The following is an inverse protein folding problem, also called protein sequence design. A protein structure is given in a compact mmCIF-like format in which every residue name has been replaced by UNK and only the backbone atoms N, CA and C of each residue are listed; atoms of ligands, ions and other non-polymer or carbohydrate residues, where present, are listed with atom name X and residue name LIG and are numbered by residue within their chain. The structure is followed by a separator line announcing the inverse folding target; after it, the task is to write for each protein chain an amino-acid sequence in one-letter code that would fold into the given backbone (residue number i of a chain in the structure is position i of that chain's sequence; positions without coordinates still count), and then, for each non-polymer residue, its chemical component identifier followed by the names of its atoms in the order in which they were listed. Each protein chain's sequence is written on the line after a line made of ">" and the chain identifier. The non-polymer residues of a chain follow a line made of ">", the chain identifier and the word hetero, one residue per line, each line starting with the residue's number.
data_IF_035960614452
#
_entry.id   IF_035960614452
#
_cell.length_a   1.000
_cell.length_b   1.000
_cell.length_c   1.000
_cell.angle_alpha   90.00
_cell.angle_beta   90.00
_cell.angle_gamma   90.00
#
_symmetry.space_group_name_H-M   'P 1'
#
loop_
_entity.id
_entity.type
_entity.pdbx_description
1 polymer ?
#
# COMPACT_ATOMS: atom_id res chain seq x y z
N UNK A 1 27.19 29.90 28.14
CA UNK A 1 27.32 28.93 28.08
C UNK A 1 27.04 28.42 26.69
N UNK A 2 28.26 28.08 25.43
CA UNK A 2 27.88 27.14 24.62
C UNK A 2 27.73 26.03 24.48
N UNK A 3 26.30 25.76 23.76
CA UNK A 3 25.65 24.49 23.13
C UNK A 3 26.88 23.95 22.31
N UNK A 4 28.01 23.20 23.06
CA UNK A 4 28.81 22.14 22.38
C UNK A 4 28.04 21.41 20.89
N UNK A 5 27.81 21.48 19.83
CA UNK A 5 27.82 20.57 18.80
C UNK A 5 28.43 19.57 18.91
N UNK A 6 27.98 18.55 19.71
CA UNK A 6 29.10 17.02 19.50
C UNK A 6 28.32 16.73 18.59
N UNK A 7 29.10 16.89 17.41
CA UNK A 7 28.88 16.07 16.27
C UNK A 7 29.92 15.10 16.09
N UNK A 8 28.94 13.86 16.60
CA UNK A 8 29.57 12.82 16.45
C UNK A 8 29.60 12.29 15.21
N UNK A 9 30.68 10.77 15.37
CA UNK A 9 30.80 10.54 13.67
C UNK A 9 29.72 10.20 12.94
N UNK A 10 29.78 10.96 11.88
CA UNK A 10 28.52 10.61 10.42
C UNK A 10 27.88 9.73 10.41
N UNK A 11 27.22 8.94 11.17
CA UNK A 11 26.78 7.73 10.86
C UNK A 11 26.02 8.02 9.46
N UNK A 12 25.93 8.06 8.44
CA UNK A 12 25.89 7.83 7.06
C UNK A 12 24.68 6.69 7.00
N UNK A 13 23.02 6.76 7.45
CA UNK A 13 22.36 6.01 7.37
C UNK A 13 22.11 5.82 5.59
N UNK A 14 21.92 4.49 5.72
CA UNK A 14 22.42 3.68 3.73
C UNK A 14 20.91 3.10 3.60
N UNK A 15 20.22 3.97 2.64
CA UNK A 15 18.90 4.07 2.32
C UNK A 15 18.91 3.80 0.84
N UNK A 16 18.27 2.68 0.79
CA UNK A 16 18.50 2.01 -0.32
C UNK A 16 16.79 1.90 -0.90
N UNK A 17 16.34 2.32 -2.35
CA UNK A 17 15.06 1.74 -3.26
C UNK A 17 15.23 0.40 -4.19
N UNK A 18 14.62 -0.11 -3.80
CA UNK A 18 14.08 -1.42 -4.56
C UNK A 18 12.63 -1.28 -5.44
N UNK A 19 12.63 -0.97 -6.47
CA UNK A 19 11.88 -0.90 -7.35
C UNK A 19 11.12 -2.58 -8.35
N UNK A 20 10.59 -3.16 -7.64
CA UNK A 20 10.31 -4.77 -7.96
C UNK A 20 9.09 -5.06 -9.20
N UNK A 21 8.99 -5.13 -10.28
CA UNK A 21 8.31 -5.03 -11.24
C UNK A 21 8.48 -4.13 -12.55
N UNK A 22 7.24 -4.01 -13.44
CA UNK A 22 7.32 -2.90 -14.39
C UNK A 22 6.98 -1.41 -13.98
N UNK A 23 6.18 -1.60 -12.52
CA UNK A 23 5.75 -0.37 -12.02
C UNK A 23 6.72 0.00 -10.85
N UNK A 24 7.63 -1.05 -10.02
CA UNK A 24 8.39 0.20 -9.33
C UNK A 24 9.42 0.35 -10.31
N UNK A 25 9.91 -0.22 -11.22
CA UNK A 25 11.08 0.12 -12.10
C UNK A 25 10.59 1.36 -13.03
N UNK A 26 9.71 2.13 -13.38
CA UNK A 26 9.16 3.00 -13.67
C UNK A 26 9.86 3.96 -12.41
N UNK A 27 9.39 3.90 -10.96
CA UNK A 27 9.40 4.80 -10.32
C UNK A 27 10.76 4.94 -9.97
N UNK A 28 11.66 3.83 -10.29
CA UNK A 28 12.90 3.56 -10.06
C UNK A 28 13.88 4.85 -10.95
N UNK A 29 13.08 4.68 -12.34
CA UNK A 29 13.94 5.17 -13.47
C UNK A 29 13.97 6.84 -13.48
N UNK A 30 12.57 7.10 -12.79
CA UNK A 30 11.45 8.41 -12.40
C UNK A 30 13.05 9.09 -11.37
N UNK A 31 12.53 8.10 -9.96
CA UNK A 31 13.39 8.84 -9.45
C UNK A 31 14.90 9.31 -9.45
N UNK A 32 15.70 8.37 -10.48
CA UNK A 32 17.47 8.66 -10.89
C UNK A 32 16.78 10.46 -11.88
N UNK A 33 16.22 10.06 -13.07
CA UNK A 33 16.30 11.32 -13.81
C UNK A 33 15.24 11.99 -13.54
N UNK A 34 15.03 12.27 -11.78
CA UNK A 34 14.41 13.55 -10.97
C UNK A 34 15.70 14.25 -10.37
N UNK A 35 16.43 13.04 -10.15
CA UNK A 35 17.88 13.42 -9.27
C UNK A 35 17.61 12.99 -7.71
N UNK A 36 16.80 12.43 -7.81
CA UNK A 36 16.66 11.98 -5.81
C UNK A 36 18.09 11.78 -5.67
N UNK A 37 18.56 12.81 -4.54
CA UNK A 37 20.06 12.39 -3.81
C UNK A 37 19.94 11.52 -2.41
N UNK A 38 20.83 10.54 -2.16
CA UNK A 38 20.97 9.97 -0.55
C UNK A 38 20.16 9.09 -0.67
N UNK A 39 19.76 8.11 -1.19
CA UNK A 39 19.34 6.96 -1.72
C UNK A 39 20.31 6.05 -2.99
N UNK A 40 20.74 4.96 -2.88
CA UNK A 40 20.61 3.82 -3.61
C UNK A 40 19.79 2.95 -4.69
N UNK A 41 19.48 2.97 -5.94
CA UNK A 41 18.57 2.23 -6.96
C UNK A 41 19.05 1.35 -7.32
N UNK A 42 18.21 0.47 -6.68
CA UNK A 42 17.96 -1.17 -7.43
C UNK A 42 16.64 -1.18 -8.30
N UNK A 43 16.76 -2.03 -9.42
CA UNK A 43 15.63 -2.77 -10.29
C UNK A 43 15.49 -3.92 -9.94
N UNK A 44 14.76 -4.65 -9.93
CA UNK A 44 14.21 -5.89 -9.61
C UNK A 44 13.29 -6.75 -10.70
N UNK A 45 13.43 -7.21 -11.85
CA UNK A 45 12.37 -7.59 -12.87
C UNK A 45 12.52 -9.32 -13.50
N UNK A 46 11.49 -10.17 -13.25
CA UNK A 46 11.12 -10.90 -14.27
C UNK A 46 12.01 -10.90 -15.64
N UNK A 47 11.42 -9.75 -16.31
CA UNK A 47 11.11 -8.98 -17.86
C UNK A 47 12.64 -9.01 -17.97
N UNK A 48 13.78 -9.25 -18.59
CA UNK A 48 14.86 -8.75 -19.22
C UNK A 48 14.98 -7.70 -19.83
N UNK A 49 14.08 -7.06 -20.82
CA UNK A 49 14.00 -5.68 -22.14
C UNK A 49 13.61 -4.71 -21.00
N UNK A 50 13.02 -5.05 -19.89
CA UNK A 50 12.45 -4.07 -18.97
C UNK A 50 13.52 -3.34 -17.84
N UNK A 51 14.41 -4.43 -17.71
CA UNK A 51 15.90 -4.23 -17.16
C UNK A 51 17.11 -3.21 -17.64
N UNK A 52 16.93 -3.87 -18.83
CA UNK A 52 17.78 -3.57 -19.87
C UNK A 52 18.03 -1.39 -19.76
N UNK A 53 16.61 -1.20 -19.80
CA UNK A 53 16.37 0.39 -19.94
C UNK A 53 16.35 0.84 -18.77
N UNK A 54 16.50 0.37 -17.71
CA UNK A 54 16.06 0.83 -16.53
C UNK A 54 17.63 1.80 -16.20
N UNK A 55 17.58 2.63 -15.18
CA UNK A 55 18.32 3.37 -14.80
C UNK A 55 18.99 3.54 -13.83
N UNK A 56 18.26 1.97 -12.84
CA UNK A 56 18.80 1.77 -11.47
C UNK A 56 20.39 1.33 -11.51
N UNK A 57 21.08 1.72 -10.65
CA UNK A 57 22.16 1.68 -10.28
C UNK A 57 22.96 0.16 -10.11
N UNK A 58 21.88 -0.63 -9.85
CA UNK A 58 21.64 -2.23 -9.80
C UNK A 58 20.97 -2.84 -10.32
N UNK A 59 20.89 -3.88 -10.77
CA UNK A 59 19.83 -4.51 -11.52
C UNK A 59 19.68 -6.00 -11.32
N UNK A 60 18.69 -6.34 -11.02
CA UNK A 60 18.43 -7.69 -10.64
C UNK A 60 17.66 -8.24 -12.02
N UNK A 61 17.92 -9.29 -12.53
CA UNK A 61 16.88 -10.38 -13.21
C UNK A 61 16.70 -11.57 -12.01
N UNK A 62 15.50 -11.77 -12.28
CA UNK A 62 14.89 -12.58 -11.13
C UNK A 62 14.13 -14.04 -12.23
N UNK A 63 14.12 -15.03 -11.91
CA UNK A 63 13.72 -16.30 -11.99
C UNK A 63 13.76 -16.45 -13.71
N UNK A 64 15.24 -16.08 -14.17
CA UNK A 64 15.63 -16.34 -15.48
C UNK A 64 15.46 -17.91 -15.94
N UNK A 65 15.43 -18.95 -15.08
CA UNK A 65 15.04 -20.08 -15.27
C UNK A 65 13.56 -20.67 -16.04
N UNK A 66 13.22 -19.65 -15.11
CA UNK A 66 11.68 -20.22 -14.91
C UNK A 66 10.71 -19.23 -15.86
N UNK A 67 11.31 -17.62 -16.15
CA UNK A 67 10.88 -17.26 -17.56
C UNK A 67 11.82 -17.16 -18.56
N UNK A 68 12.85 -17.74 -18.63
CA UNK A 68 13.83 -17.33 -19.90
C UNK A 68 13.49 -16.02 -19.94
N UNK A 69 13.62 -14.93 -18.97
CA UNK A 69 13.59 -13.20 -18.93
C UNK A 69 12.72 -12.92 -19.70
N UNK A 70 11.16 -13.39 -20.14
CA UNK A 70 9.99 -13.28 -20.73
C UNK A 70 9.41 -12.09 -19.79
N UNK A 71 9.50 -12.12 -18.42
CA UNK A 71 8.38 -11.86 -17.51
C UNK A 71 7.14 -12.72 -17.17
N UNK A 72 6.70 -12.11 -15.79
CA UNK A 72 5.78 -13.32 -15.48
C UNK A 72 4.36 -13.47 -15.60
N UNK A 73 4.05 -13.05 -16.17
CA UNK A 73 3.45 -13.19 -17.66
C UNK A 73 1.25 -12.65 -16.90
N UNK A 74 1.46 -12.25 -16.14
CA UNK A 74 0.70 -11.15 -15.15
C UNK A 74 0.33 -12.57 -13.78
N UNK A 75 0.82 -13.41 -13.83
CA UNK A 75 0.75 -14.34 -12.54
C UNK A 75 1.96 -14.02 -11.17
N UNK A 76 1.35 -13.82 -10.24
CA UNK A 76 2.15 -13.70 -8.93
C UNK A 76 2.63 -14.95 -8.88
N UNK A 77 2.66 -16.27 -8.72
CA UNK A 77 3.16 -17.65 -8.41
C UNK A 77 4.45 -17.34 -8.97
N UNK A 78 4.31 -17.01 -10.56
CA UNK A 78 5.99 -17.24 -11.16
C UNK A 78 6.41 -15.43 -10.46
N UNK A 79 5.62 -14.65 -10.19
CA UNK A 79 6.68 -13.38 -9.57
C UNK A 79 7.38 -13.87 -8.29
N UNK A 80 6.54 -14.59 -7.38
CA UNK A 80 7.00 -14.99 -6.56
C UNK A 80 8.35 -16.62 -6.42
N UNK A 81 7.85 -17.60 -7.09
CA UNK A 81 9.15 -18.20 -7.19
C UNK A 81 10.25 -17.52 -7.92
N UNK A 82 9.89 -16.80 -9.11
CA UNK A 82 11.23 -16.11 -9.51
C UNK A 82 12.37 -15.19 -8.28
N UNK A 83 11.03 -14.96 -7.30
CA UNK A 83 12.11 -14.06 -6.81
C UNK A 83 13.23 -14.80 -5.14
N UNK A 84 12.51 -15.91 -5.22
CA UNK A 84 12.78 -17.22 -4.14
C UNK A 84 14.21 -17.63 -4.96
N UNK A 85 13.97 -18.30 -6.23
CA UNK A 85 14.62 -18.46 -6.81
C UNK A 85 16.50 -17.66 -6.78
N UNK A 86 16.46 -16.17 -6.91
CA UNK A 86 17.08 -15.10 -7.06
C UNK A 86 17.02 -14.65 -5.63
N UNK A 87 16.94 -15.67 -4.18
CA UNK A 87 16.91 -15.15 -3.13
C UNK A 87 18.56 -14.43 -2.39
N UNK A 88 19.29 -15.57 -3.29
CA UNK A 88 21.05 -14.90 -3.10
C UNK A 88 21.20 -13.33 -3.36
N UNK A 89 20.62 -13.19 -4.50
CA UNK A 89 21.20 -12.13 -5.36
C UNK A 89 20.60 -10.60 -4.72
N UNK A 90 19.24 -11.13 -4.34
CA UNK A 90 18.33 -10.03 -3.65
C UNK A 90 19.63 -9.62 -2.73
N UNK A 91 19.12 -10.85 -1.59
CA UNK A 91 20.29 -10.19 -0.14
C UNK A 91 22.19 -9.61 -0.39
N UNK A 92 22.53 -9.84 -1.19
CA UNK A 92 23.90 -9.46 -1.63
C UNK A 92 23.65 -7.59 -1.94
N UNK A 93 22.48 -7.65 -2.89
CA UNK A 93 21.83 -6.25 -3.38
C UNK A 93 21.85 -5.17 -1.68
N UNK A 94 21.35 -5.81 -1.05
CA UNK A 94 20.46 -5.08 0.30
C UNK A 94 21.69 -5.35 1.72
N UNK A 95 23.14 -6.22 1.16
CA UNK A 95 24.19 -5.83 2.28
C UNK A 95 24.09 -4.19 2.07
N UNK A 96 24.71 -4.15 3.80
CA UNK A 96 25.25 -3.05 4.26
C UNK A 96 23.90 -1.51 3.92
N UNK A 97 22.73 -1.70 4.48
CA UNK A 97 21.22 -1.12 4.48
C UNK A 97 20.58 -1.24 5.70
N UNK A 98 20.34 0.52 6.09
CA UNK A 98 19.63 0.66 7.61
C UNK A 98 18.39 0.05 7.32
N UNK A 99 17.95 1.29 5.89
CA UNK A 99 16.67 1.38 5.30
C UNK A 99 16.39 1.15 3.54
N UNK A 100 15.10 0.17 4.15
CA UNK A 100 14.86 -0.38 2.47
C UNK A 100 13.56 0.32 1.87
N UNK A 101 13.53 0.86 1.25
CA UNK A 101 12.07 1.19 0.27
C UNK A 101 11.67 0.11 -0.47
N UNK A 102 10.90 -0.55 -0.86
CA UNK A 102 10.20 -1.56 -1.57
C UNK A 102 8.96 -1.03 -2.49
N UNK A 103 9.43 -0.51 -3.59
CA UNK A 103 8.11 0.06 -4.43
C UNK A 103 7.70 -0.95 -5.64
N UNK A 104 6.56 -1.18 -5.60
CA UNK A 104 5.69 -1.98 -6.92
C UNK A 104 4.36 -1.08 -6.66
N UNK A 105 4.07 -1.73 -8.44
CA UNK A 105 2.62 -1.87 -8.75
C UNK A 105 1.86 -2.82 -8.44
N UNK A 106 1.55 -2.66 -7.85
CA UNK A 106 0.41 -4.34 -7.01
C UNK A 106 -1.03 -4.63 -8.54
N UNK A 107 -1.46 -5.78 -8.78
CA UNK A 107 -1.99 -6.45 -9.45
C UNK A 107 -1.19 -6.67 -10.40
N UNK A 108 -0.03 -7.36 -11.14
CA UNK A 108 0.53 -7.51 -12.06
C UNK A 108 0.81 -8.88 -11.11
N UNK A 109 2.01 -9.69 -12.13
CA UNK A 109 2.46 -11.00 -11.97
C UNK A 109 3.82 -10.53 -10.77
N UNK A 110 4.92 -10.03 -11.86
CA UNK A 110 6.28 -9.77 -10.90
C UNK A 110 5.79 -8.65 -9.65
N UNK A 111 5.63 -7.78 -9.74
CA UNK A 111 5.37 -6.89 -8.60
C UNK A 111 5.15 -7.22 -7.61
N UNK A 112 3.49 -7.55 -7.82
CA UNK A 112 2.88 -8.70 -6.72
C UNK A 112 3.49 -9.43 -6.08
N UNK A 113 3.71 -10.36 -6.87
CA UNK A 113 4.51 -12.18 -6.49
C UNK A 113 6.09 -11.71 -5.53
N UNK A 114 6.68 -10.53 -5.83
CA UNK A 114 8.09 -10.95 -5.77
C UNK A 114 8.48 -9.70 -4.49
N UNK A 115 7.38 -8.91 -4.57
CA UNK A 115 7.50 -7.91 -3.36
C UNK A 115 7.78 -7.93 -1.76
N UNK A 116 6.82 -9.13 -1.70
CA UNK A 116 6.42 -9.80 -0.04
C UNK A 116 8.13 -10.54 -0.43
N UNK A 117 8.46 -11.29 -1.22
CA UNK A 117 10.10 -12.04 -0.90
C UNK A 117 10.72 -10.98 -0.71
N UNK A 118 10.95 -10.12 -1.47
CA UNK A 118 11.99 -8.85 -1.29
C UNK A 118 12.35 -8.44 0.21
N UNK A 119 10.72 -8.43 0.56
CA UNK A 119 10.56 -7.28 2.07
C UNK A 119 10.98 -8.56 3.14
N UNK A 120 11.07 -9.69 2.66
CA UNK A 120 10.51 -10.82 3.96
C UNK A 120 12.39 -11.08 3.84
N UNK A 121 12.98 -10.75 3.09
CA UNK A 121 14.87 -10.79 2.81
C UNK A 121 15.12 -9.58 3.64
N UNK A 122 14.47 -8.54 3.29
CA UNK A 122 15.54 -7.15 3.77
C UNK A 122 15.01 -7.23 5.88
N UNK A 123 13.89 -7.73 5.86
CA UNK A 123 13.56 -8.10 7.48
C UNK A 123 14.10 -8.87 8.03
N UNK A 124 14.43 -10.24 7.19
CA UNK A 124 15.31 -11.28 8.08
C UNK A 124 16.73 -10.44 8.47
N UNK A 125 17.33 -9.65 7.31
CA UNK A 125 19.00 -8.79 7.17
C UNK A 125 19.01 -8.20 8.48
N UNK A 126 17.57 -7.74 9.27
CA UNK A 126 17.20 -6.60 10.41
C UNK A 126 17.21 -5.48 9.79
N UNK A 127 16.90 -4.95 8.28
CA UNK A 127 16.76 -3.60 7.47
C UNK A 127 15.61 -3.45 7.85
N UNK A 128 15.50 -2.01 8.04
CA UNK A 128 14.22 -1.14 8.73
C UNK A 128 13.52 -1.22 7.00
N UNK A 129 12.34 -1.80 6.89
CA UNK A 129 11.85 -2.43 5.60
C UNK A 129 10.38 -1.24 5.41
N UNK A 130 10.21 -0.62 4.85
CA UNK A 130 8.80 0.01 4.26
C UNK A 130 8.32 -0.19 2.65
N UNK A 131 7.22 -0.95 3.02
CA UNK A 131 6.52 -0.67 1.32
C UNK A 131 6.03 0.47 1.42
N UNK A 132 6.09 0.83 -0.20
CA UNK A 132 5.16 1.89 -0.85
C UNK A 132 4.65 1.20 -2.06
N UNK A 133 3.45 1.45 -2.33
CA UNK A 133 2.81 0.48 -3.42
C UNK A 133 1.31 1.12 -3.94
N UNK A 134 1.55 0.87 -5.02
CA UNK A 134 0.07 1.19 -6.09
C UNK A 134 -1.44 0.09 -6.14
N UNK A 135 -2.18 0.44 -5.48
CA UNK A 135 -3.35 -0.06 -6.04
C UNK A 135 -3.53 0.17 -7.54
N UNK A 136 -3.92 -0.68 -8.44
CA UNK A 136 -4.04 -0.19 -10.16
C UNK A 136 -5.70 0.49 -9.85
N UNK A 137 -5.60 0.99 -11.32
CA UNK A 137 -6.88 1.91 -11.40
C UNK A 137 -7.92 0.61 -11.55
N UNK A 138 -9.29 1.38 -11.36
CA UNK A 138 -10.94 0.43 -11.78
C UNK A 138 -10.95 -0.42 -12.92
N UNK A 139 -10.08 0.63 -13.96
CA UNK A 139 -10.65 0.06 -15.11
C UNK A 139 -9.65 -1.22 -15.65
N UNK A 140 -8.20 -1.58 -15.00
CA UNK A 140 -7.60 -2.40 -15.68
C UNK A 140 -7.91 -3.81 -14.51
N UNK A 141 -9.55 -3.93 -14.89
CA UNK A 141 -10.18 -5.15 -14.38
C UNK A 141 -10.10 -5.80 -12.99
N UNK A 142 -11.05 -6.05 -12.52
CA UNK A 142 -11.66 -6.56 -11.02
C UNK A 142 -9.98 -7.86 -11.12
N UNK A 143 -9.89 -8.28 -11.85
CA UNK A 143 -8.84 -9.45 -11.33
C UNK A 143 -7.66 -8.96 -10.87
N UNK A 144 -7.33 -7.64 -11.49
CA UNK A 144 -5.71 -7.01 -11.31
C UNK A 144 -6.34 -6.75 -9.83
N UNK A 145 -7.57 -6.23 -9.67
CA UNK A 145 -7.45 -5.80 -8.22
C UNK A 145 -7.34 -6.75 -7.22
N UNK A 146 -7.98 -7.79 -7.39
CA UNK A 146 -8.11 -8.72 -6.30
C UNK A 146 -6.61 -9.47 -6.35
N UNK A 147 -5.52 -9.39 -7.46
CA UNK A 147 -4.37 -10.46 -7.21
C UNK A 147 -3.84 -8.57 -6.53
N UNK A 148 -3.78 -7.93 -6.30
CA UNK A 148 -3.09 -6.15 -6.28
C UNK A 148 -3.23 -6.79 -4.05
N UNK A 149 -4.90 -6.70 -4.11
CA UNK A 149 -5.46 -7.14 -2.30
C UNK A 149 -4.48 -8.23 -1.91
N UNK A 150 -4.39 -8.89 -2.55
CA UNK A 150 -3.75 -10.33 -2.00
C UNK A 150 -2.29 -10.60 -1.79
N UNK A 151 -1.79 -9.46 -2.40
CA UNK A 151 -0.36 -9.74 -2.87
C UNK A 151 -0.02 -8.38 -1.50
N UNK A 152 -1.06 -7.36 -1.41
CA UNK A 152 -0.64 -6.08 -0.23
C UNK A 152 -0.81 -6.68 1.07
N UNK A 153 -1.53 -8.20 1.25
CA UNK A 153 -2.29 -8.79 2.73
C UNK A 153 -0.50 -9.50 2.85
N UNK A 154 -0.27 -10.16 1.91
CA UNK A 154 1.24 -10.85 1.83
C UNK A 154 2.23 -10.07 2.54
N UNK A 155 2.44 -8.92 1.49
CA UNK A 155 3.53 -8.24 1.99
C UNK A 155 3.16 -7.66 3.68
N UNK A 156 2.25 -6.77 3.40
CA UNK A 156 1.94 -6.55 4.97
C UNK A 156 2.35 -6.80 6.49
N UNK A 157 2.84 -8.69 6.36
CA UNK A 157 3.15 -8.97 7.05
C UNK A 157 4.43 -9.22 7.23
N UNK A 158 5.26 -9.00 6.11
CA UNK A 158 6.81 -8.98 5.82
C UNK A 158 7.50 -7.14 5.90
N UNK A 159 6.62 -6.80 6.28
CA UNK A 159 7.86 -5.44 5.88
C UNK A 159 7.10 -4.48 7.53
N UNK A 160 7.87 -3.60 7.92
CA UNK A 160 7.79 -2.40 9.15
C UNK A 160 6.95 -1.98 9.21
N UNK A 161 6.51 -1.23 7.78
CA UNK A 161 5.43 -0.23 7.26
C UNK A 161 4.86 -0.11 6.04
N UNK A 162 3.70 -0.23 5.37
CA UNK A 162 3.10 -0.35 4.36
C UNK A 162 2.17 0.86 3.95
N UNK A 163 2.77 1.61 3.05
CA UNK A 163 2.34 3.01 2.40
C UNK A 163 1.43 2.39 1.20
N UNK A 164 0.32 2.74 0.89
CA UNK A 164 -0.47 2.31 0.07
C UNK A 164 -0.89 3.55 -0.45
N UNK A 165 -1.05 2.92 -2.11
CA UNK A 165 -1.75 4.82 -2.98
C UNK A 165 -2.52 4.21 -3.89
N UNK A 166 -3.78 4.03 -3.46
CA UNK A 166 -5.04 3.80 -4.59
C UNK A 166 -5.01 4.79 -5.77
N UNK A 167 -4.51 4.25 -6.79
CA UNK A 167 -4.49 4.83 -8.22
C UNK A 167 -5.66 5.57 -8.66
N UNK A 168 -7.14 5.24 -8.24
CA UNK A 168 -8.41 5.40 -8.44
C UNK A 168 -8.66 6.93 -7.61
N UNK A 169 -7.63 7.16 -6.59
CA UNK A 169 -7.42 8.30 -5.76
C UNK A 169 -6.94 9.70 -6.22
N UNK A 170 -6.37 9.20 -7.02
CA UNK A 170 -5.27 10.25 -7.90
C UNK A 170 -6.11 11.55 -8.72
N UNK A 171 -7.29 10.89 -9.25
CA UNK A 171 -8.34 11.68 -9.57
C UNK A 171 -9.15 12.98 -8.73
N UNK A 172 -8.69 12.74 -7.21
CA UNK A 172 -9.05 13.85 -6.55
C UNK A 172 -7.94 14.47 -6.32
N UNK A 173 -6.37 14.30 -6.09
CA UNK A 173 -5.69 14.93 -5.86
C UNK A 173 -5.21 15.60 -6.64
N UNK A 174 -4.85 15.93 -7.91
CA UNK A 174 -4.72 17.12 -8.87
C UNK A 174 -6.02 17.36 -9.75
N UNK A 175 -5.81 18.67 -9.40
CA UNK A 175 -6.71 19.86 -10.42
C UNK A 175 -5.88 19.87 -12.18
N UNK A 176 -4.80 19.14 -12.45
CA UNK A 176 -4.82 18.32 -13.80
C UNK A 176 -5.67 17.35 -14.38
N UNK A 177 -6.22 17.56 -15.52
CA UNK A 177 -7.00 16.78 -16.04
C UNK A 177 -6.21 15.14 -16.39
N UNK A 178 -6.70 14.39 -15.50
CA UNK A 178 -6.24 12.69 -15.51
C UNK A 178 -6.61 12.14 -17.02
N UNK A 179 -5.64 11.70 -17.88
CA UNK A 179 -5.86 11.49 -19.22
C UNK A 179 -4.77 10.03 -18.79
N UNK A 180 -5.18 9.16 -19.54
CA UNK A 180 -4.77 8.06 -19.81
C UNK A 180 -3.43 7.73 -19.72
N UNK A 181 -2.93 8.83 -20.20
CA UNK A 181 -1.47 9.01 -21.22
C UNK A 181 -0.21 8.91 -19.67
N UNK A 182 -1.39 10.20 -18.75
CA UNK A 182 -0.44 10.66 -17.72
C UNK A 182 -0.66 9.89 -16.30
N UNK A 183 -1.58 9.34 -16.96
CA UNK A 183 -2.57 8.42 -15.45
C UNK A 183 -1.68 7.74 -14.45
N UNK A 184 -0.62 6.99 -15.50
CA UNK A 184 0.61 6.01 -14.45
C UNK A 184 1.83 7.08 -14.00
N UNK A 185 2.17 8.28 -14.74
CA UNK A 185 3.07 8.93 -14.44
C UNK A 185 2.75 9.62 -13.18
N UNK A 186 1.82 10.22 -12.99
CA UNK A 186 1.07 10.89 -11.87
C UNK A 186 1.28 9.88 -10.63
N UNK A 187 0.56 8.25 -10.61
CA UNK A 187 0.82 7.36 -9.71
C UNK A 187 2.44 7.55 -9.31
N UNK A 188 3.55 7.19 -10.45
CA UNK A 188 4.30 7.25 -9.95
C UNK A 188 5.22 8.71 -9.42
N UNK A 189 4.42 9.41 -9.87
CA UNK A 189 5.17 10.57 -8.83
C UNK A 189 4.62 11.21 -7.57
N UNK A 190 3.42 10.17 -7.10
CA UNK A 190 3.00 9.83 -5.65
C UNK A 190 3.87 8.95 -5.11
N UNK A 191 4.34 7.94 -5.30
CA UNK A 191 4.80 7.16 -4.70
C UNK A 191 6.54 7.79 -5.04
N UNK A 192 7.00 8.30 -5.88
CA UNK A 192 8.15 9.58 -5.81
C UNK A 192 8.39 10.33 -4.61
N UNK A 193 7.06 10.77 -4.46
CA UNK A 193 7.08 12.28 -3.41
C UNK A 193 7.09 11.56 -1.75
N UNK A 194 6.96 9.90 -1.57
CA UNK A 194 6.51 9.44 -1.02
C UNK A 194 7.88 8.53 -0.44
N UNK A 195 8.60 8.24 -1.42
CA UNK A 195 9.89 8.02 -0.54
C UNK A 195 10.75 8.83 -0.90
N UNK A 196 11.01 10.28 -1.59
CA UNK A 196 11.79 11.16 -1.17
C UNK A 196 11.25 11.98 0.09
N UNK A 197 10.28 12.25 0.57
CA UNK A 197 9.83 12.82 1.73
C UNK A 197 10.50 12.02 3.13
N UNK A 198 10.57 10.91 3.25
CA UNK A 198 10.84 10.30 4.17
C UNK A 198 12.21 10.23 3.86
N UNK A 199 13.04 10.18 2.83
CA UNK A 199 14.47 10.27 2.49
C UNK A 199 15.01 11.46 3.18
N UNK A 200 14.10 12.52 3.20
CA UNK A 200 14.79 14.02 2.90
C UNK A 200 14.65 14.36 4.57
N UNK A 201 13.85 13.49 5.04
CA UNK A 201 14.05 13.63 7.04
C UNK A 201 15.04 13.29 7.37
N UNK A 202 16.23 11.95 6.80
CA UNK A 202 16.91 11.64 7.41
C UNK A 202 18.10 11.89 7.08
N UNK A 203 18.33 12.32 5.50
CA UNK A 203 19.35 12.57 5.27
C UNK A 203 19.58 14.29 4.81
N UNK A 204 18.90 15.41 4.56
CA UNK A 204 18.72 16.52 4.49
C UNK A 204 18.99 17.11 6.01
N UNK A 205 20.29 17.58 6.36
CA UNK A 205 20.11 18.60 7.47
C UNK A 205 19.23 19.87 7.44
N UNK A 206 18.33 19.88 7.91
CA UNK A 206 17.43 20.76 8.15
C UNK A 206 17.50 21.82 9.24
N UNK A 207 16.61 22.56 9.88
CA UNK A 207 16.80 23.29 11.10
C UNK A 207 16.32 22.68 12.27
N UNK A 208 15.86 21.53 11.97
CA UNK A 208 15.59 20.54 12.93
C UNK A 208 15.16 18.91 12.63
N UNK A 209 16.79 18.67 12.66
CA UNK A 209 16.94 17.39 11.56
C UNK A 209 16.13 16.67 12.53
N UNK A 210 15.88 15.04 12.37
CA UNK A 210 15.52 14.15 12.78
C UNK A 210 16.38 13.04 12.63
N UNK A 211 16.93 12.27 14.24
CA UNK A 211 17.51 11.14 13.93
C UNK A 211 17.11 10.32 12.81
N UNK A 212 18.04 9.08 13.07
CA UNK A 212 17.25 7.26 12.45
C UNK A 212 16.44 7.10 13.46
N UNK A 213 16.67 7.21 14.79
CA UNK A 213 16.45 6.07 15.45
C UNK A 213 14.82 6.68 15.72
N UNK A 214 14.19 7.92 15.79
CA UNK A 214 13.20 8.34 15.66
C UNK A 214 12.40 8.31 14.74
N UNK A 215 12.76 8.11 13.08
CA UNK A 215 11.85 7.59 11.97
C UNK A 215 11.84 6.07 12.27
N UNK A 216 12.99 5.32 12.91
CA UNK A 216 12.88 4.09 13.48
C UNK A 216 12.02 3.78 14.32
N UNK A 217 11.39 4.81 15.09
CA UNK A 217 10.67 4.74 16.51
C UNK A 217 8.92 4.73 16.03
N UNK A 218 8.73 5.64 14.78
CA UNK A 218 7.35 5.53 14.21
C UNK A 218 7.25 4.89 13.01
N UNK A 219 8.24 4.01 12.49
CA UNK A 219 7.62 3.30 11.55
C UNK A 219 8.01 1.65 11.84
N UNK A 220 8.64 1.09 12.70
CA UNK A 220 8.91 0.12 12.67
C UNK A 220 7.77 -0.90 13.34
N UNK A 221 7.46 -1.72 12.95
CA UNK A 221 6.18 -2.91 12.97
C UNK A 221 4.93 -1.96 12.96
N UNK A 222 5.09 -0.84 12.32
CA UNK A 222 3.59 0.25 12.69
C UNK A 222 2.25 -0.49 12.33
N UNK A 223 2.61 -0.99 10.76
CA UNK A 223 1.80 -1.72 10.05
C UNK A 223 1.11 -1.12 9.05
N UNK A 224 0.00 -0.73 8.70
CA UNK A 224 -0.70 -0.01 7.71
C UNK A 224 0.03 1.69 7.74
N UNK A 225 0.51 2.16 6.68
CA UNK A 225 0.87 3.68 7.14
C UNK A 225 -0.49 4.77 5.69
N UNK A 226 -0.67 5.26 6.45
CA UNK A 226 -1.24 6.67 5.41
C UNK A 226 -0.04 7.77 4.69
N UNK A 227 -0.02 8.63 3.62
CA UNK A 227 0.43 9.66 3.34
C UNK A 227 -0.39 10.61 2.77
N UNK A 228 -0.53 11.99 3.68
CA UNK A 228 -0.79 12.94 2.99
C UNK A 228 0.34 14.50 2.94
N UNK A 229 -0.06 15.34 1.71
CA UNK A 229 1.06 16.16 1.48
C UNK A 229 -0.34 16.78 0.90
N UNK A 230 0.37 18.38 1.58
CA UNK A 230 -0.33 19.86 1.19
C UNK A 230 0.71 20.90 0.36
N UNK A 231 0.14 21.54 -0.25
CA UNK A 231 1.07 22.62 -0.68
C UNK A 231 0.27 23.96 -0.82
N UNK A 232 0.54 25.02 -0.05
CA UNK A 232 0.04 26.46 -0.32
C UNK A 232 1.54 27.95 0.01
N UNK A 233 0.93 28.02 -0.99
CA UNK A 233 1.64 29.72 -1.35
C UNK A 233 0.69 31.18 -0.84
N UNK A 234 1.24 32.27 -0.51
CA UNK A 234 0.58 33.28 0.32
C UNK A 234 0.51 33.14 1.40
N UNK A 235 -0.85 33.99 1.92
CA UNK A 235 -0.88 34.18 3.00
C UNK A 235 -1.58 33.23 3.58
N UNK A 236 -0.94 32.48 5.08
CA UNK A 236 -1.69 31.37 5.75
C UNK A 236 -1.44 30.15 5.26
N UNK A 237 -0.13 29.88 4.32
CA UNK A 237 0.30 28.90 3.47
C UNK A 237 0.68 27.70 4.29
N UNK A 238 0.70 27.70 5.42
CA UNK A 238 1.63 26.67 6.10
C UNK A 238 -0.02 25.90 6.78
N UNK A 239 -1.24 26.85 7.33
CA UNK A 239 -2.02 25.99 7.88
C UNK A 239 -3.13 25.93 6.26
N UNK A 240 -3.25 26.07 5.43
CA UNK A 240 -3.23 25.96 4.16
C UNK A 240 -2.85 24.45 4.30
N UNK A 241 -1.23 23.95 3.73
CA UNK A 241 -0.13 23.26 3.30
C UNK A 241 -0.85 21.92 4.31
N UNK A 242 -0.78 22.03 5.57
CA UNK A 242 -1.25 21.16 6.90
C UNK A 242 -3.03 20.79 6.53
N UNK A 243 -3.70 21.89 6.55
CA UNK A 243 -5.17 20.97 6.50
C UNK A 243 -5.36 20.28 4.93
N UNK A 244 -4.84 20.66 4.01
CA UNK A 244 -4.57 20.04 2.68
C UNK A 244 -3.81 18.48 2.60
N UNK A 245 -2.20 18.24 3.74
CA UNK A 245 -2.13 16.91 4.15
C UNK A 245 -2.85 16.07 4.92
N UNK A 246 -3.60 16.84 5.93
CA UNK A 246 -4.36 15.98 7.17
C UNK A 246 -5.83 15.47 6.49
N UNK A 247 -6.20 16.20 5.06
CA UNK A 247 -7.72 15.72 4.35
C UNK A 247 -7.17 15.09 3.18
N UNK A 248 -6.16 15.24 3.00
CA UNK A 248 -5.13 14.48 1.35
C UNK A 248 -6.26 13.52 0.85
N UNK A 249 -6.95 13.29 -0.07
CA UNK A 249 -7.69 12.25 -0.54
C UNK A 249 -6.82 10.83 -0.38
N UNK A 250 -5.31 10.53 -0.97
CA UNK A 250 -4.49 9.61 -0.59
C UNK A 250 -4.80 8.86 0.25
N UNK A 251 -5.27 9.74 1.50
CA UNK A 251 -5.51 9.00 3.03
C UNK A 251 -6.61 8.20 2.88
N UNK A 252 -6.52 6.56 2.83
CA UNK A 252 -7.42 5.69 2.93
C UNK A 252 -8.32 5.64 4.22
N UNK A 253 -7.79 6.00 5.10
CA UNK A 253 -8.66 6.21 6.40
C UNK A 253 -7.98 7.82 6.94
N UNK A 254 -8.87 8.55 8.16
CA UNK A 254 -8.56 10.00 8.27
C UNK A 254 -7.70 9.37 9.26
N UNK A 255 -7.03 10.83 9.23
CA UNK A 255 -5.27 10.63 10.43
C UNK A 255 -5.78 10.61 11.93
N UNK A 256 -7.30 10.37 12.18
CA UNK A 256 -7.62 10.41 13.49
C UNK A 256 -7.22 8.91 13.90
N UNK A 257 -6.47 9.06 14.99
CA UNK A 257 -6.79 7.35 15.77
C UNK A 257 -5.09 6.97 15.03
N UNK A 258 -4.00 7.77 14.31
CA UNK A 258 -2.86 7.24 14.29
C UNK A 258 -2.17 7.42 15.61
N UNK A 259 -0.89 6.40 15.94
CA UNK A 259 -0.58 6.31 17.15
C UNK A 259 1.15 6.76 16.81
N UNK A 260 1.54 6.94 15.50
CA UNK A 260 2.67 7.27 15.06
C UNK A 260 2.22 8.71 14.27
N UNK A 261 3.11 9.63 14.02
CA UNK A 261 3.03 10.78 13.39
C UNK A 261 4.24 11.40 12.75
N UNK A 262 4.79 11.05 11.30
CA UNK A 262 5.76 11.68 11.26
C UNK A 262 5.03 12.97 10.55
N UNK A 263 5.70 14.21 10.54
CA UNK A 263 5.24 15.46 10.01
C UNK A 263 7.05 16.36 9.53
N UNK A 264 6.77 16.52 7.96
CA UNK A 264 8.23 16.89 7.47
C UNK A 264 6.78 18.42 7.13
N UNK A 265 7.87 19.27 7.56
CA UNK A 265 7.35 20.64 7.15
C UNK A 265 8.80 21.81 5.93
N UNK A 266 8.07 22.03 4.74
CA UNK A 266 9.37 22.20 3.86
C UNK A 266 9.11 23.24 3.31
N UNK A 267 10.19 24.49 3.52
CA UNK A 267 10.21 25.52 2.70
C UNK A 267 11.09 26.34 2.98
N UNK A 268 11.00 27.56 2.07
CA UNK A 268 12.29 28.38 1.50
C UNK A 268 12.63 29.13 3.34
N UNK A 269 13.95 29.60 3.11
CA UNK A 269 14.24 30.03 3.97
C UNK A 269 13.62 30.91 5.05
N UNK A 270 12.79 32.05 3.90
CA UNK A 270 11.98 33.06 4.49
C UNK A 270 10.89 32.28 5.44
N UNK A 271 10.75 31.11 5.61
CA UNK A 271 9.51 30.19 6.40
C UNK A 271 9.65 30.65 7.99
N UNK A 272 8.59 31.60 8.68
CA UNK A 272 8.57 32.04 10.24
C UNK A 272 8.59 30.30 10.84
N UNK A 273 8.86 30.33 11.97
CA UNK A 273 8.82 29.88 12.87
C UNK A 273 7.19 29.29 13.36
N UNK A 274 6.44 30.31 13.24
CA UNK A 274 4.98 30.80 13.47
C UNK A 274 4.11 29.88 12.22
N UNK A 275 4.84 29.87 11.21
CA UNK A 275 4.34 28.89 10.44
C UNK A 275 4.81 27.69 10.78
N UNK A 276 5.51 27.54 11.11
CA UNK A 276 5.96 25.85 11.18
C UNK A 276 5.03 25.74 12.24
N UNK A 277 4.96 25.96 13.50
CA UNK A 277 3.76 25.97 15.32
C UNK A 277 2.57 25.50 13.99
N UNK A 278 1.95 26.64 13.84
CA UNK A 278 1.31 26.17 13.04
C UNK A 278 0.13 24.84 12.52
N UNK A 279 1.35 24.60 11.77
CA UNK A 279 1.26 23.63 10.56
C UNK A 279 1.56 22.24 11.63
N UNK A 280 2.64 22.70 12.56
CA UNK A 280 2.69 21.04 13.91
C UNK A 280 1.24 21.20 14.42
N UNK A 281 0.82 22.19 15.30
CA UNK A 281 0.00 21.99 16.15
C UNK A 281 -1.94 21.53 15.52
N UNK A 282 -1.69 21.92 13.91
CA UNK A 282 -3.15 20.97 13.61
C UNK A 282 -3.03 20.03 13.29
N UNK A 283 -1.62 19.70 12.66
CA UNK A 283 -1.62 17.90 12.86
C UNK A 283 -1.56 17.28 14.27
N UNK A 284 -1.29 17.82 15.16
CA UNK A 284 -1.42 17.15 16.38
C UNK A 284 -2.48 17.25 17.07
N UNK A 285 -3.34 18.12 16.57
CA UNK A 285 -4.98 17.98 17.23
C UNK A 285 -5.98 17.51 15.98
N UNK A 286 -5.56 17.06 15.29
CA UNK A 286 -6.34 15.67 14.04
C UNK A 286 -5.22 14.34 14.79
N UNK A 287 -4.48 14.22 14.97
CA UNK A 287 -3.58 12.97 15.51
C UNK A 287 -4.24 12.19 16.83
N UNK A 288 -3.95 11.13 17.29
CA UNK A 288 -4.50 10.20 18.55
C UNK A 288 -3.93 11.54 19.49
N UNK A 289 -4.68 11.32 20.53
CA UNK A 289 -3.90 12.50 21.81
C UNK A 289 -2.44 11.61 22.26
N UNK A 290 -2.38 10.73 22.72
CA UNK A 290 -0.89 9.76 22.69
C UNK A 290 -0.27 9.55 21.55
N UNK A 291 -0.82 10.28 20.68
CA UNK A 291 0.65 10.02 19.31
C UNK A 291 1.43 9.90 20.02
N UNK A 292 2.82 9.48 19.01
CA UNK A 292 3.82 9.63 19.26
C UNK A 292 4.46 10.44 17.72
N UNK A 293 4.48 11.83 18.05
CA UNK A 293 4.54 12.83 16.88
C UNK A 293 5.97 13.38 16.94
N UNK A 294 6.58 13.02 15.84
CA UNK A 294 7.98 12.86 14.97
C UNK A 294 7.82 14.73 14.05
N UNK A 295 8.57 15.74 14.78
CA UNK A 295 8.52 16.89 13.55
C UNK A 295 9.90 16.98 12.59
N UNK A 296 10.13 17.12 11.53
CA UNK A 296 11.21 17.64 10.82
C UNK A 296 10.65 19.04 10.24
N UNK A 297 11.46 19.68 10.02
CA UNK A 297 12.03 21.11 8.93
C UNK A 297 12.53 21.38 8.53
N UNK A 298 12.33 21.24 6.80
CA UNK A 298 13.48 21.51 5.47
C UNK A 298 13.67 22.59 4.98
N UNK A 299 14.64 23.09 4.26
CA UNK A 299 14.82 23.89 3.83
C UNK A 299 14.88 23.58 2.24
N UNK A 300 14.08 24.16 1.79
CA UNK A 300 13.87 23.81 0.04
C UNK A 300 14.01 25.56 -0.52
N UNK A 301 15.26 25.88 -1.04
CA UNK A 301 14.88 27.63 -1.99
C UNK A 301 14.09 27.13 -2.97
N UNK A 302 14.27 26.53 -3.90
CA UNK A 302 13.49 25.74 -4.75
C UNK A 302 12.00 26.35 -5.04
N UNK A 303 11.41 26.32 -3.63
CA UNK A 303 10.00 26.68 -3.39
C UNK A 303 9.30 28.46 -3.25
N UNK A 304 10.39 28.92 -3.05
CA UNK A 304 10.09 30.39 -2.89
C UNK A 304 9.07 30.84 -1.94
N UNK A 305 7.87 31.08 -2.04
CA UNK A 305 6.63 31.46 -1.01
C UNK A 305 5.74 30.44 -0.91
N UNK A 306 6.10 29.42 -1.48
CA UNK A 306 5.90 27.86 -1.27
C UNK A 306 5.95 27.24 0.23
N UNK A 307 5.06 26.56 1.05
CA UNK A 307 5.08 25.94 2.20
C UNK A 307 4.39 24.69 1.47
N UNK A 308 5.12 23.23 1.39
CA UNK A 308 4.69 22.11 1.59
C UNK A 308 4.98 21.22 2.89
N UNK A 309 3.84 21.00 3.68
CA UNK A 309 3.46 19.93 4.55
C UNK A 309 3.56 18.33 4.17
N UNK A 310 3.90 17.53 4.61
CA UNK A 310 3.80 15.78 4.34
C UNK A 310 4.02 15.26 5.92
N UNK A 311 2.55 14.97 5.67
CA UNK A 311 2.48 13.95 7.15
C UNK A 311 2.11 12.16 6.79
N UNK A 312 3.00 11.67 7.33
CA UNK A 312 2.81 10.27 7.35
C UNK A 312 2.38 9.78 8.61
N UNK A 313 0.92 9.37 8.75
CA UNK A 313 0.44 8.26 10.08
C UNK A 313 0.58 6.90 9.81
N UNK A 314 0.45 6.74 11.30
CA UNK A 314 1.07 4.87 11.08
C UNK A 314 0.40 4.42 12.15
N UNK A 315 0.31 3.06 12.62
CA UNK A 315 -0.16 2.76 13.98
C UNK A 315 -1.54 2.57 14.24
N UNK A 316 -2.19 2.76 13.04
CA UNK A 316 -3.81 2.84 12.71
C UNK A 316 -4.38 1.84 14.06
N UNK A 317 -5.50 1.91 14.97
CA UNK A 317 -5.76 1.05 15.29
C UNK A 317 -6.68 0.10 13.96
N UNK A 318 -6.46 -1.21 14.24
CA UNK A 318 -7.16 -2.22 13.36
C UNK A 318 -8.19 -2.26 13.52
N UNK A 319 -9.35 -1.76 12.81
CA UNK A 319 -11.00 -1.98 12.86
C UNK A 319 -11.13 -3.43 13.20
N UNK A 320 -10.71 -4.33 13.89
CA UNK A 320 -11.72 -6.21 14.36
C UNK A 320 -12.61 -4.84 14.13
N UNK A 321 -13.49 -5.44 12.92
CA UNK A 321 -14.28 -5.73 12.36
C UNK A 321 -14.49 -7.00 13.15
N UNK A 322 -15.24 -6.89 14.33
CA UNK A 322 -16.43 -7.17 15.26
C UNK A 322 -17.42 -7.43 14.65
N UNK A 323 -17.77 -8.44 13.32
CA UNK A 323 -18.52 -8.97 13.41
C UNK A 323 -19.55 -9.65 14.37
N UNK A 324 -19.88 -9.40 15.05
CA UNK A 324 -20.09 -10.01 16.36
C UNK A 324 -20.91 -11.61 15.84
N UNK A 325 -19.38 -12.96 16.56
CA UNK A 325 -20.28 -13.93 16.11
C UNK A 325 -21.13 -14.42 16.62
N UNK A 326 -21.92 -13.57 17.00
CA UNK A 326 -22.89 -14.00 18.20
C UNK A 326 -24.48 -13.89 17.08
N UNK A 327 -24.08 -13.66 15.68
CA UNK A 327 -25.50 -13.20 15.19
C UNK A 327 -25.82 -14.82 13.99
N UNK A 328 -24.72 -15.38 14.14
CA UNK A 328 -25.00 -17.08 13.48
C UNK A 328 -25.11 -17.81 14.31
N UNK A 329 -25.15 -17.88 15.72
CA UNK A 329 -25.04 -18.71 16.07
C UNK A 329 -26.57 -19.24 16.59
N UNK A 330 -27.81 -17.94 16.65
CA UNK A 330 -28.93 -18.31 17.41
C UNK A 330 -30.11 -18.57 16.05
N UNK A 331 -29.55 -18.46 14.88
CA UNK A 331 -30.71 -19.11 14.18
C UNK A 331 -30.76 -20.31 13.68
N UNK A 332 -29.77 -21.15 14.12
CA UNK A 332 -29.59 -22.75 14.09
C UNK A 332 -30.26 -23.80 14.99
N UNK A 333 -30.30 -22.93 16.00
CA UNK A 333 -31.12 -23.55 16.68
C UNK A 333 -32.57 -23.38 17.22
N UNK A 334 -33.09 -22.11 16.36
CA UNK A 334 -34.53 -21.90 16.42
C UNK A 334 -35.36 -22.78 15.31
N UNK A 335 -34.44 -23.14 14.03
CA UNK A 335 -34.90 -23.98 13.06
C UNK A 335 -35.04 -25.19 13.33
N UNK A 336 -33.88 -25.74 14.18
CA UNK A 336 -34.02 -27.12 14.78
C UNK A 336 -35.66 -27.09 15.91
N UNK A 337 -35.50 -26.48 16.91
CA UNK A 337 -36.61 -26.36 17.52
C UNK A 337 -37.85 -26.82 16.79
N UNK A 338 -37.91 -25.44 15.77
CA UNK A 338 -39.30 -25.74 14.89
C UNK A 338 -39.91 -26.82 14.16
N UNK A 339 -38.69 -27.20 13.60
CA UNK A 339 -38.53 -28.55 13.28
C UNK A 339 -39.18 -30.13 13.96
N UNK A 340 -38.40 -30.10 14.90
CA UNK A 340 -38.46 -31.13 16.10
C UNK A 340 -40.12 -30.98 16.67
N UNK A 341 -40.60 -29.73 16.36
CA UNK A 341 -42.29 -29.33 16.83
C UNK A 341 -43.24 -29.85 15.89
N UNK A 342 -42.87 -29.62 14.69
CA UNK A 342 -43.88 -30.21 13.56
C UNK A 342 -44.06 -31.40 13.05
N UNK A 343 -42.72 -32.37 13.24
CA UNK A 343 -42.54 -33.56 13.49
C UNK A 343 -43.65 -34.29 14.36
N UNK A 344 -43.57 -34.10 15.39
CA UNK A 344 -44.41 -34.58 16.21
C UNK A 344 -46.41 -33.90 16.29
N UNK A 345 -46.82 -33.08 15.53
CA UNK A 345 -47.94 -33.82 15.32
C UNK A 345 -48.49 -34.07 14.13
N UNK A 346 -47.70 -34.67 13.11
CA UNK A 346 -47.99 -35.37 11.47
C UNK A 346 -48.68 -36.57 11.91
N UNK A 347 -48.06 -37.11 13.16
CA UNK A 347 -48.09 -38.74 13.42
C UNK A 347 -49.60 -39.18 14.28
N UNK A 348 -50.16 -38.40 14.56
CA UNK A 348 -51.78 -38.42 15.34
C UNK A 348 -53.09 -38.45 14.14
N UNK A 349 -52.83 -38.23 13.00
CA UNK A 349 -53.99 -38.11 12.51
C UNK A 349 -54.80 -39.00 10.95
N UNK A 350 -53.77 -39.84 10.93
CA UNK A 350 -53.89 -41.30 9.84
C UNK A 350 -53.89 -42.24 10.32
N UNK A 351 -55.37 -42.85 11.26
CA UNK A 351 -55.88 -44.21 11.25
C UNK A 351 -57.68 -43.81 10.73
N UNK A 352 -57.77 -44.21 9.54
CA UNK A 352 -59.04 -44.63 8.77
C UNK A 352 -58.74 -45.31 7.16
N UNK A 353 -59.01 -46.24 7.16
CA UNK A 353 -59.07 -47.44 5.59
C UNK A 353 -60.11 -46.95 4.98
N UNK A 354 -60.07 -47.90 3.32
CA UNK A 354 -59.95 -47.39 2.17
C UNK A 354 -60.93 -47.56 1.19
N UNK A 355 -61.31 -46.72 0.29
CA UNK A 355 -62.20 -47.47 -0.77
C UNK A 355 -61.85 -46.67 -2.20
N UNK A 356 -61.39 -47.85 -3.04
CA UNK A 356 -61.69 -47.85 -4.24
C UNK A 356 -61.34 -46.60 -5.32
N UNK A 357 -60.49 -46.83 -6.83
CA UNK A 357 -61.10 -46.38 -8.05
C UNK A 357 -59.88 -45.36 -8.61
N UNK A 358 -58.81 -46.04 -9.85
CA UNK A 358 -58.68 -45.28 -10.75
C UNK A 358 -59.14 -44.72 -12.08
N UNK A 359 -59.05 -44.25 -12.97
CA UNK A 359 -57.47 -43.30 -13.49
C UNK A 359 -56.94 -42.29 -14.17
N UNK A 360 -55.88 -41.87 -13.73
CA UNK A 360 -54.91 -41.00 -14.65
C UNK A 360 -55.53 -40.03 -15.48
N UNK A 361 -55.06 -38.63 -15.58
CA UNK A 361 -54.55 -37.45 -16.63
C UNK A 361 -53.83 -36.98 -16.05
N UNK A 362 -52.40 -36.93 -17.16
CA UNK A 362 -51.59 -35.53 -17.69
C UNK A 362 -50.27 -35.36 -16.68
N UNK A 363 -49.77 -35.63 -16.61
CA UNK A 363 -48.77 -35.01 -16.08
C UNK A 363 -47.46 -34.22 -17.24
N UNK A 364 -47.23 -32.76 -17.34
CA UNK A 364 -47.53 -31.62 -18.18
C UNK A 364 -45.83 -31.54 -18.31
N UNK A 365 -44.98 -32.70 -17.78
CA UNK A 365 -43.39 -32.12 -18.30
C UNK A 365 -42.53 -33.50 -19.09
N UNK A 366 -43.57 -34.20 -20.14
CA UNK A 366 -42.75 -35.23 -21.04
C UNK A 366 -42.29 -34.07 -22.00
N UNK A 367 -43.00 -33.32 -22.17
CA UNK A 367 -42.94 -33.06 -23.54
C UNK A 367 -41.56 -31.85 -24.31
N UNK A 368 -40.97 -30.67 -23.00
CA UNK A 368 -39.36 -30.62 -23.11
C UNK A 368 -38.59 -30.94 -23.29
N UNK A 369 -38.11 -31.68 -23.08
CA UNK A 369 -37.15 -32.85 -23.06
C UNK A 369 -36.70 -33.53 -24.19
N UNK A 370 -38.32 -33.38 -25.39
CA UNK A 370 -37.75 -33.82 -26.51
C UNK A 370 -37.47 -33.23 -27.61
N UNK A 371 -37.19 -31.51 -27.56
CA UNK A 371 -37.00 -30.59 -28.49
C UNK A 371 -35.76 -30.05 -28.31
N UNK A 372 -34.60 -30.81 -27.63
CA UNK A 372 -32.97 -29.34 -27.75
C UNK A 372 -32.53 -30.99 -28.33
N UNK A 373 -32.90 -32.19 -28.55
CA UNK A 373 -31.62 -33.48 -28.97
C UNK A 373 -31.84 -34.04 -30.39
N UNK A 374 -32.19 -33.67 -31.13
CA UNK A 374 -32.64 -33.76 -32.54
C UNK A 374 -32.72 -32.68 -34.14
N UNK A 375 -31.83 -32.61 -34.17
CA UNK A 375 -31.36 -31.69 -35.98
C UNK A 375 -30.57 -30.07 -35.20
N UNK A 376 -28.99 -30.56 -35.92
CA UNK A 376 -29.04 -31.33 -37.36
C UNK A 376 -27.79 -30.92 -37.36
N UNK A 377 -26.97 -32.13 -38.65
CA UNK A 377 -25.58 -31.62 -38.94
C UNK A 377 -25.96 -30.55 -39.82
#
# INVERSE_FOLDING_TARGET
>A
MAFGLDTGPDTVVTIKVIGVGGGGNNVVNRMVKTGTKGVDFIAVNTDKQALDVSSATVKIQIGEKLTGGQGAGSDPEVGRKSAEESRSAISKALEETDMVFITAGMGGGTGTGAAPIVADIAKEMGILTVGVVTKPFNFEGRRRMMQAEKGIEELRTRVDSLVIIPNERLKLATDQKITFANAFEIADDVLRQAVQSISDLIKNTGLINLDFADVTAVMQNAGMAHMGVGRAAGKNRAEEAAKMAISSPLLETSINGAKGVLVNVTGSTEIGLDEVDVAANMVQEAAHPDALIIFGATFDDTLEDEVRVTVIATGFEEREDNIPNNLFSNAGEKEKKNREQQAGQEQSEQKKEPAAAAPSADDPFEDIFKIFNRGGR
#
